data_IF_377442801852
#
_entry.id   IF_377442801852
#
_cell.length_a   1.000
_cell.length_b   1.000
_cell.length_c   1.000
_cell.angle_alpha   90.00
_cell.angle_beta   90.00
_cell.angle_gamma   90.00
#
_symmetry.space_group_name_H-M   'P 1'
#
loop_
_entity.id
_entity.type
_entity.pdbx_description
1 polymer ?
#
# COMPACT_ATOMS: atom_id res chain seq x y z
N UNK A 1 3.46 2.85 21.30
CA UNK A 1 3.49 3.02 20.07
C UNK A 1 3.82 3.96 19.57
N UNK A 2 4.59 4.54 18.72
CA UNK A 2 5.55 5.72 18.34
C UNK A 2 4.25 6.24 17.37
N UNK A 3 3.60 7.24 17.08
CA UNK A 3 2.77 7.86 15.60
C UNK A 3 4.12 7.86 14.92
N UNK A 4 3.69 7.61 13.69
CA UNK A 4 4.64 6.93 12.28
C UNK A 4 3.92 7.93 11.42
N UNK A 5 2.07 7.90 11.32
CA UNK A 5 1.67 8.72 10.26
C UNK A 5 0.34 9.32 11.08
N UNK A 6 0.25 10.75 10.97
CA UNK A 6 -1.47 11.41 11.03
C UNK A 6 -2.20 12.15 10.22
N UNK A 7 -3.40 11.54 10.20
CA UNK A 7 -4.20 12.42 9.26
C UNK A 7 -4.85 13.31 9.94
N UNK A 8 -5.47 15.16 9.94
CA UNK A 8 -6.43 15.35 10.28
C UNK A 8 -7.36 15.83 9.44
N UNK A 9 -8.58 15.66 9.57
CA UNK A 9 -9.33 16.45 8.86
C UNK A 9 -8.88 16.81 7.28
N UNK A 10 -9.01 15.83 6.66
CA UNK A 10 -7.98 15.65 5.38
C UNK A 10 -8.91 16.15 4.41
N UNK A 11 -8.78 16.82 3.33
CA UNK A 11 -9.90 16.93 1.86
C UNK A 11 -8.91 16.99 0.64
N UNK A 12 -9.49 16.18 -0.20
CA UNK A 12 -8.30 15.83 -1.44
C UNK A 12 -9.32 15.38 -2.66
N UNK A 13 -8.97 15.74 -3.53
CA UNK A 13 -9.70 14.79 -5.03
C UNK A 13 -8.51 14.94 -5.98
N UNK A 14 -9.51 15.56 -7.32
CA UNK A 14 -9.02 15.58 -8.93
C UNK A 14 -8.98 16.43 -9.19
N UNK A 15 -8.00 17.83 -9.44
CA UNK A 15 -8.33 18.53 -9.94
C UNK A 15 -9.07 20.03 -9.03
N UNK A 16 -10.66 20.09 -9.42
CA UNK A 16 -11.46 20.98 -8.66
C UNK A 16 -12.71 19.87 -8.39
N UNK A 17 -12.99 18.59 -8.23
CA UNK A 17 -13.73 16.96 -8.27
C UNK A 17 -13.13 16.78 -6.32
N UNK A 18 -13.86 17.23 -5.56
CA UNK A 18 -13.76 16.48 -4.32
C UNK A 18 -13.93 15.29 -3.75
N UNK A 19 -13.35 14.63 -3.43
CA UNK A 19 -13.23 12.98 -2.83
C UNK A 19 -13.32 12.75 -1.59
N UNK A 20 -12.31 13.28 -0.70
CA UNK A 20 -12.24 13.59 0.37
C UNK A 20 -12.54 14.10 1.36
N UNK A 21 -13.55 14.05 2.65
CA UNK A 21 -14.08 14.86 3.51
C UNK A 21 -13.77 14.59 4.88
N UNK A 22 -13.05 15.63 5.21
CA UNK A 22 -12.68 15.30 6.73
C UNK A 22 -12.08 13.79 7.07
N UNK A 23 -11.40 13.64 6.52
CA UNK A 23 -10.45 12.56 6.95
C UNK A 23 -9.68 12.30 8.11
N UNK A 24 -9.84 11.27 8.91
CA UNK A 24 -8.91 11.69 10.22
C UNK A 24 -8.67 9.86 10.31
N UNK A 25 -6.75 9.74 10.11
CA UNK A 25 -6.63 8.43 10.51
C UNK A 25 -5.29 8.12 11.17
N UNK A 26 -4.50 7.10 11.65
CA UNK A 26 -3.26 7.83 12.23
C UNK A 26 -2.81 5.94 11.51
N UNK A 27 -1.42 6.24 11.79
CA UNK A 27 -0.74 4.29 11.86
C UNK A 27 0.69 4.60 12.74
N UNK A 28 0.78 3.71 13.30
CA UNK A 28 1.96 3.89 14.57
C UNK A 28 2.64 2.94 13.77
N UNK A 29 4.15 3.01 14.43
CA UNK A 29 5.28 2.45 13.90
C UNK A 29 5.08 0.72 14.10
N UNK A 30 5.59 0.14 12.69
CA UNK A 30 5.53 -1.46 12.96
C UNK A 30 4.33 -1.98 12.44
N UNK A 31 2.99 -1.16 12.73
CA UNK A 31 1.33 -1.11 12.38
C UNK A 31 1.46 -1.91 10.64
N UNK A 32 0.99 -2.51 10.62
CA UNK A 32 -0.10 -2.96 9.56
C UNK A 32 -1.38 -2.60 9.68
N UNK A 33 -2.17 -1.60 8.49
CA UNK A 33 -3.01 -1.33 8.74
C UNK A 33 -3.70 -0.97 7.42
N UNK A 34 -4.92 -1.79 7.26
CA UNK A 34 -5.92 -1.60 6.41
C UNK A 34 -7.03 -1.09 6.21
N UNK A 35 -7.22 -0.38 5.34
CA UNK A 35 -8.62 0.86 4.57
C UNK A 35 -9.13 -0.32 3.44
N UNK A 36 -10.85 -0.63 4.41
CA UNK A 36 -11.60 -1.26 3.02
C UNK A 36 -13.02 0.03 3.32
N UNK A 37 -13.48 -0.89 1.76
CA UNK A 37 -14.39 0.42 1.93
C UNK A 37 -15.39 0.19 0.14
N UNK A 38 -16.28 0.41 -0.16
CA UNK A 38 -16.57 -0.02 -1.64
C UNK A 38 -16.27 0.55 -2.57
N UNK A 39 -15.93 -0.14 -4.23
CA UNK A 39 -15.14 0.59 -4.81
C UNK A 39 -15.98 2.30 -4.86
N UNK A 40 -14.86 3.23 -5.74
CA UNK A 40 -15.15 4.90 -5.52
C UNK A 40 -15.71 5.47 -4.36
N UNK A 41 -15.59 4.78 -3.09
CA UNK A 41 -15.58 5.70 -2.04
C UNK A 41 -14.25 6.38 -1.40
N UNK A 42 -13.35 6.74 -2.14
CA UNK A 42 -11.86 7.38 -2.13
C UNK A 42 -10.53 6.75 -1.73
N UNK A 43 -11.01 4.96 -1.13
CA UNK A 43 -9.69 5.05 -0.66
C UNK A 43 -8.50 4.87 -1.54
N UNK A 44 -8.30 4.92 -3.12
CA UNK A 44 -7.50 5.08 -4.16
C UNK A 44 -6.49 6.71 -3.63
N UNK A 45 -7.36 7.62 -3.51
CA UNK A 45 -7.36 8.72 -3.34
C UNK A 45 -6.97 9.08 -2.26
N UNK A 46 -7.22 8.71 -1.09
CA UNK A 46 -7.17 8.92 0.50
C UNK A 46 -5.03 8.51 0.58
N UNK A 47 -4.53 7.74 -0.03
CA UNK A 47 -3.54 7.06 -0.15
C UNK A 47 -2.53 7.73 -0.95
N UNK A 48 -3.68 8.17 -2.37
CA UNK A 48 -2.38 9.04 -3.42
C UNK A 48 -2.46 10.44 -3.20
N UNK A 49 -3.58 11.25 -2.44
CA UNK A 49 -3.17 12.03 -1.68
C UNK A 49 -1.94 12.63 -0.85
N UNK A 50 -2.06 11.40 0.52
CA UNK A 50 -0.98 11.59 1.54
C UNK A 50 0.24 11.47 0.41
N UNK A 51 0.35 10.67 -0.85
CA UNK A 51 1.50 10.18 -1.35
C UNK A 51 2.09 11.41 -2.23
N UNK A 52 1.03 12.71 -2.08
CA UNK A 52 1.36 13.30 -3.14
C UNK A 52 0.86 13.35 -4.63
N UNK A 53 0.32 12.64 -4.76
CA UNK A 53 -0.62 12.06 -6.55
C UNK A 53 -1.60 12.60 -6.74
N UNK A 54 -2.75 12.84 -5.81
CA UNK A 54 -3.52 13.81 -6.07
C UNK A 54 -3.85 15.15 -5.41
N UNK A 55 -4.93 16.17 -5.50
CA UNK A 55 -4.79 17.25 -5.42
C UNK A 55 -4.74 17.64 -3.89
N UNK A 56 -4.19 17.72 -2.96
CA UNK A 56 -4.76 18.15 -1.34
C UNK A 56 -5.35 19.84 -1.48
N UNK A 57 -6.41 19.59 -1.16
CA UNK A 57 -7.08 20.88 -0.68
C UNK A 57 -6.92 21.32 0.93
N UNK A 58 -7.18 20.69 1.91
CA UNK A 58 -7.00 21.13 3.18
C UNK A 58 -6.93 19.71 4.32
N UNK A 59 -6.64 20.34 5.26
CA UNK A 59 -6.27 19.15 6.77
C UNK A 59 -4.78 19.17 6.80
N UNK A 60 -4.43 18.14 7.96
CA UNK A 60 -3.04 18.11 8.58
C UNK A 60 -2.14 16.46 8.05
N UNK A 61 -1.59 16.30 7.20
CA UNK A 61 -0.89 15.25 7.23
C UNK A 61 0.55 15.32 7.94
N UNK A 62 1.40 14.68 9.07
CA UNK A 62 2.51 14.61 9.78
C UNK A 62 3.13 12.93 9.21
N UNK A 63 4.32 12.77 8.90
CA UNK A 63 5.08 11.75 9.09
C UNK A 63 6.07 12.04 10.22
N UNK A 64 6.42 11.16 11.74
CA UNK A 64 7.33 11.43 12.22
C UNK A 64 7.56 12.68 12.63
N UNK A 65 5.83 13.07 13.18
CA UNK A 65 5.93 14.40 13.53
C UNK A 65 6.16 15.56 12.52
N UNK A 66 6.54 15.26 11.62
CA UNK A 66 6.70 16.31 10.55
C UNK A 66 6.03 16.87 9.90
N UNK A 67 4.70 17.70 9.08
CA UNK A 67 3.88 18.22 8.38
C UNK A 67 4.16 18.20 6.62
N UNK A 68 3.85 17.20 6.18
CA UNK A 68 4.41 16.62 5.18
C UNK A 68 2.59 16.81 3.67
N UNK A 69 2.12 18.14 4.52
CA UNK A 69 0.52 18.47 4.06
C UNK A 69 1.14 18.96 2.51
N UNK A 70 0.05 18.37 1.50
CA UNK A 70 0.65 18.73 -0.22
C UNK A 70 2.17 18.69 -0.56
N UNK A 71 2.97 17.75 0.02
CA UNK A 71 4.50 17.13 -0.57
C UNK A 71 4.52 16.97 -2.04
N UNK A 72 5.61 17.15 -2.42
CA UNK A 72 6.05 16.27 -3.76
C UNK A 72 6.75 14.52 -3.42
N UNK A 73 5.69 14.10 -4.17
CA UNK A 73 5.85 12.62 -4.22
C UNK A 73 7.42 12.11 -3.99
N UNK A 74 8.99 13.05 -4.88
CA UNK A 74 10.14 12.89 -4.70
C UNK A 74 10.54 13.15 -3.08
N UNK A 75 10.15 14.12 -2.71
CA UNK A 75 10.15 14.19 -1.68
C UNK A 75 9.73 13.38 -0.28
N UNK A 76 9.09 13.09 -0.50
CA UNK A 76 7.97 11.94 0.41
C UNK A 76 8.94 10.51 0.27
N UNK A 77 9.50 9.97 -0.79
CA UNK A 77 10.13 9.28 -1.27
C UNK A 77 11.33 9.50 -0.50
N UNK A 78 12.15 10.75 -0.45
CA UNK A 78 13.44 10.55 0.24
C UNK A 78 13.37 10.80 2.45
N UNK A 79 12.33 10.47 2.50
CA UNK A 79 11.26 11.03 3.75
C UNK A 79 11.41 9.08 3.94
N UNK A 80 11.17 8.06 3.06
CA UNK A 80 11.12 7.21 3.81
C UNK A 80 9.69 6.32 3.05
N UNK A 81 9.07 7.27 2.45
CA UNK A 81 7.68 7.12 2.18
C UNK A 81 7.62 5.80 0.80
N UNK A 82 6.98 4.72 0.54
CA UNK A 82 6.94 4.41 -1.00
C UNK A 82 5.55 4.15 -1.22
N UNK A 83 5.37 4.30 -2.57
CA UNK A 83 3.96 3.72 -3.07
C UNK A 83 3.64 2.87 -4.14
N UNK A 84 2.63 2.05 -4.12
CA UNK A 84 2.69 0.98 -5.31
C UNK A 84 1.62 0.76 -5.76
N UNK A 85 1.02 1.45 -6.76
CA UNK A 85 0.07 1.60 -7.09
C UNK A 85 -0.77 0.26 -7.99
N UNK A 86 -2.11 0.27 -7.74
CA UNK A 86 -3.00 -1.18 -8.31
C UNK A 86 -2.46 -1.09 -9.98
N UNK A 87 -2.23 -0.01 -10.52
CA UNK A 87 -2.09 -0.53 -12.21
C UNK A 87 -0.56 0.09 -12.49
N UNK A 88 -0.29 -0.26 -13.79
CA UNK A 88 1.00 0.35 -14.48
C UNK A 88 1.84 0.24 -13.20
N UNK A 89 1.93 -0.58 -12.57
CA UNK A 89 3.09 -0.42 -11.48
C UNK A 89 4.55 -1.65 -12.07
N UNK A 90 4.72 -1.77 -13.20
CA UNK A 90 5.91 -2.64 -13.10
C UNK A 90 6.40 -2.01 -15.25
N UNK A 91 7.56 -1.83 -15.56
CA UNK A 91 7.92 -1.44 -17.15
C UNK A 91 7.47 -2.55 -18.05
N UNK A 92 6.55 -2.80 -18.73
CA UNK A 92 6.71 -4.22 -19.27
C UNK A 92 7.73 -4.64 -20.43
N UNK A 93 8.19 -3.70 -20.77
CA UNK A 93 9.73 -3.41 -21.47
C UNK A 93 10.85 -3.89 -20.82
N UNK A 94 10.69 -3.87 -19.42
CA UNK A 94 12.02 -4.13 -19.10
C UNK A 94 12.43 -5.15 -18.46
N UNK A 95 13.24 -5.88 -18.12
CA UNK A 95 13.12 -7.38 -17.47
C UNK A 95 13.18 -6.99 -15.74
N UNK A 96 12.86 -7.89 -15.16
CA UNK A 96 13.02 -8.00 -13.62
C UNK A 96 13.72 -7.30 -13.24
N UNK A 97 14.73 -7.55 -13.75
CA UNK A 97 16.31 -6.99 -13.02
C UNK A 97 16.34 -5.55 -13.26
N UNK A 98 15.65 -4.89 -14.28
CA UNK A 98 16.25 -3.50 -14.96
C UNK A 98 14.96 -2.69 -14.30
N UNK A 99 13.75 -3.69 -14.09
CA UNK A 99 12.72 -2.82 -12.86
C UNK A 99 12.79 -2.75 -11.27
N UNK A 100 13.82 -3.71 -11.07
CA UNK A 100 14.12 -2.99 -9.67
C UNK A 100 14.85 -1.69 -9.42
N UNK A 101 16.14 -2.01 -10.80
CA UNK A 101 17.10 -1.22 -10.52
C UNK A 101 16.37 0.45 -10.73
N UNK A 102 15.54 0.62 -11.20
CA UNK A 102 14.62 2.13 -11.69
C UNK A 102 13.96 2.14 -10.34
N UNK A 103 13.61 1.24 -9.34
CA UNK A 103 13.69 1.76 -8.07
C UNK A 103 14.71 2.76 -6.92
N UNK A 104 15.57 2.37 -7.96
CA UNK A 104 17.26 3.00 -6.96
C UNK A 104 18.01 3.41 -8.10
N UNK A 105 17.56 4.19 -8.83
CA UNK A 105 18.11 4.71 -10.12
C UNK A 105 19.24 6.21 -9.31
N UNK A 106 18.97 6.37 -7.94
CA UNK A 106 19.85 7.67 -7.14
C UNK A 106 20.92 6.77 -6.54
N UNK A 107 21.17 5.34 -6.26
CA UNK A 107 22.15 4.88 -5.06
C UNK A 107 23.49 4.53 -5.90
N UNK A 108 23.91 4.37 -5.47
CA UNK A 108 25.61 3.73 -5.60
C UNK A 108 25.33 2.44 -5.77
N UNK A 109 26.52 2.33 -7.13
CA UNK A 109 26.15 0.56 -7.70
C UNK A 109 25.94 -0.65 -6.84
N UNK A 110 26.92 -0.60 -5.67
CA UNK A 110 27.11 -1.35 -4.67
C UNK A 110 26.00 -2.14 -4.01
N UNK A 111 25.46 -0.47 -2.86
CA UNK A 111 24.02 -0.26 -2.63
C UNK A 111 23.07 -0.91 -3.24
N UNK A 112 23.16 -0.97 -4.65
CA UNK A 112 21.94 -1.01 -5.41
C UNK A 112 21.72 -2.35 -5.28
N UNK A 113 22.95 -3.41 -6.12
CA UNK A 113 23.42 -4.45 -6.07
C UNK A 113 22.55 -5.31 -4.48
N UNK A 114 23.21 -4.71 -3.28
CA UNK A 114 22.61 -5.60 -2.21
C UNK A 114 21.29 -5.26 -2.11
N UNK A 115 20.89 -4.56 -1.92
CA UNK A 115 19.12 -3.92 -1.96
C UNK A 115 18.67 -5.11 -3.17
N UNK A 116 19.17 -5.04 -4.14
CA UNK A 116 18.36 -5.94 -5.44
C UNK A 116 18.48 -7.78 -5.16
N UNK A 117 19.27 -7.82 -4.19
CA UNK A 117 20.10 -9.26 -3.88
C UNK A 117 19.07 -9.60 -2.60
N UNK A 118 18.87 -8.61 -1.79
CA UNK A 118 17.74 -8.78 -0.61
C UNK A 118 16.32 -8.85 -0.96
N UNK A 119 16.15 -8.06 -1.97
CA UNK A 119 14.32 -8.59 -2.56
C UNK A 119 14.36 -9.44 -2.93
N UNK A 120 15.16 -10.12 -3.77
CA UNK A 120 15.13 -11.26 -4.64
C UNK A 120 15.15 -12.29 -3.43
N UNK A 121 15.70 -12.71 -2.46
CA UNK A 121 15.70 -13.23 -1.50
C UNK A 121 13.94 -12.68 -0.61
N UNK A 122 13.39 -11.82 -0.82
CA UNK A 122 12.15 -12.01 -0.20
C UNK A 122 11.43 -12.60 -1.22
N UNK A 123 11.42 -12.32 -2.60
CA UNK A 123 10.53 -12.80 -3.51
C UNK A 123 11.78 -13.94 -4.73
N UNK A 124 11.87 -15.33 -4.15
CA UNK A 124 12.20 -16.20 -4.78
C UNK A 124 11.80 -16.26 -6.19
N UNK A 125 10.52 -16.33 -5.99
CA UNK A 125 10.22 -16.82 -7.58
C UNK A 125 10.51 -15.55 -8.77
N UNK A 126 10.88 -14.03 -8.33
CA UNK A 126 11.57 -13.81 -9.25
C UNK A 126 12.79 -14.17 -9.42
N UNK A 127 13.56 -14.76 -8.74
CA UNK A 127 15.20 -15.01 -9.20
C UNK A 127 15.48 -15.74 -10.15
N UNK A 128 14.24 -16.68 -10.39
CA UNK A 128 14.43 -17.06 -11.65
C UNK A 128 13.99 -16.56 -12.88
N UNK A 129 13.73 -15.69 -12.44
CA UNK A 129 12.92 -14.89 -13.68
C UNK A 129 13.51 -13.53 -13.94
N UNK A 130 14.84 -13.30 -13.65
CA UNK A 130 15.38 -12.22 -13.15
C UNK A 130 15.50 -11.24 -14.78
N UNK A 131 15.88 -12.07 -15.81
CA UNK A 131 15.93 -11.81 -17.03
C UNK A 131 14.80 -11.38 -17.95
N UNK A 132 13.92 -12.29 -17.36
CA UNK A 132 12.70 -12.06 -18.12
C UNK A 132 12.34 -10.92 -18.33
N UNK A 133 11.59 -10.38 -19.34
CA UNK A 133 10.43 -9.46 -19.87
C UNK A 133 8.99 -9.63 -18.74
N UNK A 134 9.22 -8.04 -18.03
CA UNK A 134 7.97 -8.21 -16.84
C UNK A 134 6.40 -8.62 -17.70
N UNK A 135 6.68 -8.02 -19.23
CA UNK A 135 5.60 -8.57 -19.62
C UNK A 135 4.95 -9.96 -19.38
N UNK A 136 5.99 -11.14 -19.78
CA UNK A 136 6.02 -12.06 -19.63
C UNK A 136 5.78 -12.95 -18.22
N UNK A 137 5.73 -12.19 -17.13
CA UNK A 137 5.10 -12.25 -15.93
C UNK A 137 3.62 -12.76 -15.44
N UNK A 138 3.14 -13.54 -14.51
CA UNK A 138 2.06 -13.76 -14.18
C UNK A 138 1.40 -12.31 -13.36
N UNK A 139 0.31 -12.39 -12.72
CA UNK A 139 -0.59 -11.14 -12.64
C UNK A 139 0.19 -10.62 -11.18
N UNK A 140 0.33 -12.28 -10.19
CA UNK A 140 1.09 -12.25 -9.16
C UNK A 140 2.28 -12.39 -9.17
N UNK A 141 3.32 -12.23 -9.95
CA UNK A 141 4.68 -12.26 -10.52
C UNK A 141 5.15 -11.01 -10.63
N UNK A 142 4.42 -10.08 -11.39
CA UNK A 142 4.25 -8.53 -11.97
C UNK A 142 4.39 -7.71 -10.49
N UNK A 143 2.87 -8.39 -9.66
CA UNK A 143 3.06 -7.91 -8.20
C UNK A 143 3.80 -7.81 -7.35
N UNK A 144 4.47 -9.00 -7.41
CA UNK A 144 5.61 -9.18 -6.25
C UNK A 144 7.01 -7.93 -7.26
N UNK A 145 6.91 -7.94 -8.35
CA UNK A 145 7.84 -7.16 -8.90
C UNK A 145 7.62 -6.01 -8.70
N UNK A 146 6.34 -5.14 -8.59
CA UNK A 146 6.23 -3.91 -8.07
C UNK A 146 6.43 -3.65 -6.28
N UNK A 147 6.16 -4.47 -5.74
CA UNK A 147 6.49 -4.73 -4.58
C UNK A 147 7.92 -4.68 -4.35
N UNK A 148 9.12 -5.39 -4.95
CA UNK A 148 10.15 -5.41 -5.09
C UNK A 148 10.99 -4.24 -5.14
N UNK A 149 10.38 -4.09 -6.70
CA UNK A 149 10.88 -2.15 -6.92
C UNK A 149 10.71 -1.06 -6.06
N UNK A 150 9.80 -1.20 -4.96
CA UNK A 150 9.45 -0.40 -3.88
C UNK A 150 10.52 -0.70 -2.74
N UNK A 151 10.39 -1.33 -2.53
CA UNK A 151 11.80 -1.93 -1.13
C UNK A 151 13.06 -1.40 -1.79
N UNK A 152 13.55 -1.62 -2.58
CA UNK A 152 14.91 -0.82 -3.14
C UNK A 152 15.29 0.68 -2.24
N UNK A 153 14.44 1.24 -2.36
CA UNK A 153 14.04 2.99 -2.24
C UNK A 153 14.86 2.39 -0.39
N UNK A 154 14.57 1.08 0.31
CA UNK A 154 14.40 1.01 1.21
C UNK A 154 13.35 1.44 2.33
N UNK A 155 11.95 1.50 2.14
CA UNK A 155 11.53 2.23 2.90
C UNK A 155 10.82 2.17 4.30
N UNK A 156 10.31 3.12 5.02
CA UNK A 156 10.37 2.84 6.53
C UNK A 156 8.48 2.68 6.24
N UNK A 157 8.08 3.17 5.24
CA UNK A 157 6.44 3.35 5.43
C UNK A 157 5.81 2.73 3.74
N UNK A 158 5.35 1.71 3.61
CA UNK A 158 5.02 1.12 2.35
C UNK A 158 3.25 1.93 2.63
N UNK A 159 2.97 2.30 1.31
CA UNK A 159 1.62 2.13 1.25
C UNK A 159 1.23 1.43 -0.42
N UNK A 160 0.50 1.17 -0.27
CA UNK A 160 -0.35 -0.28 -1.23
C UNK A 160 -1.90 -0.39 -1.63
N UNK A 161 -2.01 0.44 -2.96
CA UNK A 161 -3.26 0.59 -3.87
C UNK A 161 -3.40 -0.72 -4.22
N UNK A 162 -4.47 -1.75 -3.63
CA UNK A 162 -5.24 -2.73 -4.07
C UNK A 162 -4.54 -3.72 -4.13
N UNK A 163 -3.42 -4.30 -3.78
CA UNK A 163 -1.86 -5.35 -4.09
C UNK A 163 -2.92 -6.31 -4.23
N UNK A 164 -3.98 -6.86 -4.17
CA UNK A 164 -4.45 -8.25 -4.89
C UNK A 164 -5.64 -8.48 -5.40
N UNK A 165 -5.53 -7.13 -6.29
CA UNK A 165 -6.95 -7.17 -7.33
C UNK A 165 -6.55 -7.58 -8.16
N UNK A 166 -7.27 -8.32 -9.12
CA UNK A 166 -7.44 -9.03 -10.18
C UNK A 166 -6.68 -10.34 -10.00
N UNK A 167 -5.68 -10.83 -9.31
CA UNK A 167 -5.29 -11.48 -8.43
C UNK A 167 -6.35 -13.23 -7.88
N UNK A 168 -5.63 -14.53 -8.66
CA UNK A 168 -6.51 -15.60 -7.95
C UNK A 168 -6.40 -15.84 -6.71
N UNK A 169 -7.41 -16.68 -5.66
CA UNK A 169 -7.28 -16.63 -4.50
C UNK A 169 -5.77 -16.99 -3.93
N UNK A 170 -5.11 -17.74 -4.13
CA UNK A 170 -3.66 -18.54 -4.05
C UNK A 170 -3.10 -17.52 -4.21
N UNK A 171 -2.70 -16.33 -5.14
CA UNK A 171 -1.87 -15.61 -5.28
C UNK A 171 -2.14 -14.20 -4.09
N UNK A 172 -3.74 -14.01 -3.77
CA UNK A 172 -3.63 -12.84 -3.01
C UNK A 172 -3.31 -13.46 -1.90
N UNK A 173 -3.19 -14.37 -1.56
CA UNK A 173 -2.83 -15.22 -0.33
C UNK A 173 -1.48 -15.17 0.03
N UNK A 174 -1.04 -15.15 -0.65
CA UNK A 174 0.70 -14.88 -0.86
C UNK A 174 1.47 -13.82 -0.72
N UNK A 175 0.66 -13.23 -1.59
CA UNK A 175 0.69 -11.35 -1.41
C UNK A 175 0.75 -10.52 -0.52
N UNK A 176 -0.47 -10.98 0.27
CA UNK A 176 -0.68 -10.69 1.49
C UNK A 176 0.22 -11.41 2.82
N UNK A 177 0.28 -12.35 2.70
CA UNK A 177 1.58 -12.86 3.53
C UNK A 177 3.17 -12.52 3.01
N UNK A 178 3.50 -12.69 2.22
CA UNK A 178 4.78 -11.36 1.63
C UNK A 178 4.77 -9.86 2.24
N UNK A 179 3.58 -9.23 2.14
CA UNK A 179 3.34 -7.70 2.49
C UNK A 179 3.55 -7.90 4.14
N UNK A 180 2.92 -8.71 5.06
CA UNK A 180 2.88 -9.13 6.33
C UNK A 180 4.02 -9.14 6.62
N UNK A 181 4.79 -10.03 5.76
CA UNK A 181 6.76 -10.24 6.41
C UNK A 181 7.32 -9.20 6.58
N UNK A 182 7.06 -8.18 6.03
CA UNK A 182 7.81 -6.92 5.57
C UNK A 182 7.85 -5.90 6.83
N UNK A 183 7.03 -6.00 7.95
CA UNK A 183 7.13 -5.83 8.82
C UNK A 183 8.32 -6.59 9.97
N UNK A 184 8.77 -7.67 9.58
CA UNK A 184 9.80 -7.98 10.01
C UNK A 184 10.90 -7.67 10.35
N UNK A 185 10.84 -6.68 8.80
CA UNK A 185 12.51 -6.30 8.59
C UNK A 185 12.23 -4.55 9.08
N UNK A 186 10.71 -3.91 9.46
CA UNK A 186 10.94 -3.14 10.53
C UNK A 186 10.01 -2.07 9.34
N UNK A 187 9.17 -2.50 8.31
CA UNK A 187 8.18 -1.54 7.33
C UNK A 187 7.16 -1.46 8.06
N UNK A 188 6.70 -0.63 8.01
CA UNK A 188 5.13 -0.05 8.46
C UNK A 188 4.30 0.07 7.10
N UNK A 189 3.23 -0.41 7.56
CA UNK A 189 2.16 -0.62 6.43
C UNK A 189 0.99 -0.06 6.42
N UNK A 190 0.51 0.60 4.89
CA UNK A 190 -0.71 1.02 4.99
C UNK A 190 -1.66 0.75 3.54
N UNK A 191 -2.66 -0.40 3.87
CA UNK A 191 -2.90 -0.70 2.38
C UNK A 191 -4.52 -0.53 2.25
N UNK A 192 -4.97 -0.39 1.07
CA UNK A 192 -6.52 -0.13 0.75
C UNK A 192 -6.42 -1.27 0.08
N UNK A 193 -7.74 -2.32 0.50
CA UNK A 193 -8.21 -2.75 -0.60
C UNK A 193 -9.52 -3.27 -0.78
N UNK A 194 -10.22 -4.13 -1.31
CA UNK A 194 -11.32 -4.37 -1.93
C UNK A 194 -11.98 -5.94 -1.29
N UNK A 195 -10.90 -6.58 -1.10
CA UNK A 195 -10.98 -8.36 -0.42
C UNK A 195 -10.86 -8.01 1.03
N UNK A 196 -11.56 -7.13 2.06
CA UNK A 196 -11.34 -7.03 3.05
C UNK A 196 -11.22 -8.18 4.31
N UNK A 197 -11.21 -9.98 4.20
CA UNK A 197 -11.48 -10.48 4.80
C UNK A 197 -9.97 -11.01 5.21
N UNK A 198 -9.34 -10.59 4.15
CA UNK A 198 -7.94 -11.24 3.61
C UNK A 198 -6.45 -10.17 4.39
N UNK A 199 -6.88 -9.10 4.02
CA UNK A 199 -6.24 -8.42 4.35
C UNK A 199 -6.30 -7.49 6.11
N UNK A 200 -7.63 -8.02 6.36
CA UNK A 200 -8.01 -7.36 8.19
C UNK A 200 -7.31 -8.52 8.97
N UNK A 201 -7.47 -9.66 8.42
CA UNK A 201 -6.63 -10.85 9.16
C UNK A 201 -5.47 -10.74 9.81
N UNK A 202 -4.83 -9.81 8.51
CA UNK A 202 -3.31 -9.69 9.27
C UNK A 202 -3.16 -8.70 9.60
N UNK A 203 -3.98 -7.62 9.92
CA UNK A 203 -3.96 -6.03 10.31
C UNK A 203 -4.17 -5.72 11.62
N UNK A 204 -3.00 -5.21 12.18
CA UNK A 204 -3.94 -4.86 13.64
C UNK A 204 -4.87 -3.80 14.23
N UNK A 205 -5.10 -2.85 12.75
CA UNK A 205 -6.20 -1.60 12.50
C UNK A 205 -6.70 -1.90 11.50
N UNK A 206 -8.06 -1.25 10.91
CA UNK A 206 -8.85 -1.08 10.30
C UNK A 206 -9.39 -0.20 10.55
N UNK A 207 -9.72 0.79 8.79
CA UNK A 207 -10.58 1.72 8.83
C UNK A 207 -11.71 1.17 7.80
N UNK A 208 -12.67 1.67 7.85
CA UNK A 208 -13.76 1.43 7.03
C UNK A 208 -14.37 2.98 6.51
N UNK A 209 -14.18 2.79 4.80
CA UNK A 209 -14.38 4.55 3.96
C UNK A 209 -15.90 4.12 3.28
N UNK A 210 -16.67 5.15 3.26
CA UNK A 210 -17.59 5.39 2.57
C UNK A 210 -17.61 6.51 2.43
N UNK A 211 -18.37 7.02 1.20
CA UNK A 211 -18.31 8.49 -0.07
C UNK A 211 -17.47 9.45 0.67
N UNK A 212 -16.59 9.16 0.49
CA UNK A 212 -14.99 10.07 0.60
C UNK A 212 -14.81 10.10 2.49
N UNK A 213 -15.66 9.53 3.20
CA UNK A 213 -15.37 9.61 4.50
C UNK A 213 -14.62 8.41 5.49
N UNK A 214 -13.90 8.70 6.58
CA UNK A 214 -14.33 6.85 7.61
C UNK A 214 -15.25 7.21 8.41
N UNK A 215 -16.28 5.94 8.43
CA UNK A 215 -17.62 5.92 8.96
C UNK A 215 -17.38 4.97 10.36
N UNK A 216 -16.11 4.18 10.35
CA UNK A 216 -15.65 3.27 11.18
C UNK A 216 -14.32 2.74 11.22
N UNK A 217 -13.88 2.72 12.46
CA UNK A 217 -12.20 2.40 12.82
C UNK A 217 -12.34 1.54 14.12
N UNK A 218 -10.93 0.91 13.96
CA UNK A 218 -10.83 -0.09 15.32
C UNK A 218 -9.57 -1.33 15.04
N UNK A 219 -9.71 -2.07 16.20
CA UNK A 219 -8.92 -3.36 16.11
C UNK A 219 -9.25 -4.50 14.28
N UNK A 220 -8.34 -4.56 13.78
CA UNK A 220 -9.08 -5.24 12.86
C UNK A 220 -9.44 -6.84 13.15
N UNK A 221 -9.73 -7.30 14.05
CA UNK A 221 -10.00 -8.34 14.25
C UNK A 221 -11.46 -8.24 14.83
N UNK A 222 -11.60 -7.36 15.71
CA UNK A 222 -12.83 -6.75 16.23
C UNK A 222 -14.01 -5.93 14.71
N UNK A 223 -13.51 -5.74 13.78
CA UNK A 223 -13.95 -4.94 12.52
C UNK A 223 -14.27 -6.55 11.64
N UNK A 224 -13.15 -7.68 11.53
CA UNK A 224 -13.81 -8.78 11.29
C UNK A 224 -14.44 -9.88 11.07
N UNK A 225 -14.83 -9.60 13.08
CA UNK A 225 -15.97 -10.46 13.23
C UNK A 225 -17.38 -9.36 13.54
N UNK A 226 -17.23 -8.59 13.74
CA UNK A 226 -18.22 -7.92 13.91
C UNK A 226 -19.61 -7.81 12.77
N UNK A 227 -20.75 -8.76 13.51
CA UNK A 227 -21.58 -8.91 12.09
C UNK A 227 -22.44 -7.68 11.70
N UNK A 228 -22.35 -6.74 12.05
CA UNK A 228 -23.00 -5.41 11.47
C UNK A 228 -21.88 -5.02 10.22
N UNK A 229 -20.72 -4.99 10.76
CA UNK A 229 -19.64 -4.59 9.34
C UNK A 229 -19.79 -5.90 8.22
N UNK A 230 -19.81 -7.08 8.93
CA UNK A 230 -20.03 -8.26 7.90
C UNK A 230 -20.76 -8.31 6.89
N UNK A 231 -22.13 -7.97 7.79
CA UNK A 231 -23.38 -7.49 6.42
C UNK A 231 -22.98 -6.63 5.34
N UNK A 232 -22.44 -5.23 5.67
CA UNK A 232 -22.57 -4.17 5.28
C UNK A 232 -21.00 -4.00 3.79
N UNK A 233 -20.25 -4.93 4.20
CA UNK A 233 -18.69 -3.84 4.13
C UNK A 233 -17.90 -5.19 3.79
N UNK A 234 -18.00 -6.49 4.38
CA UNK A 234 -17.14 -7.84 4.28
C UNK A 234 -18.15 -8.61 3.39
N UNK A 235 -18.94 -8.44 2.73
CA UNK A 235 -19.90 -9.71 1.90
C UNK A 235 -20.24 -10.64 2.85
N UNK A 236 -21.57 -11.15 2.34
CA UNK A 236 -22.38 -11.51 3.37
C UNK A 236 -21.80 -13.53 3.12
N UNK A 237 -21.32 -14.15 3.92
CA UNK A 237 -21.32 -15.47 4.29
C UNK A 237 -21.88 -16.05 2.90
N UNK A 238 -21.93 -16.35 1.90
CA UNK A 238 -22.19 -17.24 0.94
C UNK A 238 -21.48 -18.65 1.23
N UNK A 239 -21.52 -18.97 2.36
CA UNK A 239 -21.20 -20.88 2.71
C UNK A 239 -21.79 -21.29 1.10
N UNK A 240 -21.09 -22.01 0.56
CA UNK A 240 -21.45 -22.73 -0.70
C UNK A 240 -20.31 -23.86 -0.79
#
# INVERSE_FOLDING_TARGET
MTRLLEVKSLEGGYDSVQILYEIDIHVDEGEFVTIIGPNGCGKSTLIKTIFGLATYYRGEVSYRGANVSGMRTDQLVNMGISYVPQVDNVFPSLSVIENMRMGGNKLQPQTLSDRIERSLEMFPDLRSREFDLAASLSGGERQMLAISRALISNPNFLLLDEPTAALSPLYQQQIIESIDSLRQVGITILIVEQNARLSLARSDRGYIMSNGKVVHSGDAQRILTDPEIGEYFLGSHDDH
#
